data_IF_302631208694
#
_entry.id   IF_302631208694
#
_cell.length_a   1.000
_cell.length_b   1.000
_cell.length_c   1.000
_cell.angle_alpha   90.00
_cell.angle_beta   90.00
_cell.angle_gamma   90.00
#
_symmetry.space_group_name_H-M   'P 1'
#
loop_
_entity.id
_entity.type
_entity.pdbx_description
1 polymer ?
#
# COMPACT_ATOMS: atom_id res chain seq x y z
N UNK A 1 -0.68 21.83 3.84
CA UNK A 1 0.25 21.59 2.47
C UNK A 1 0.66 20.02 2.99
N UNK A 2 0.88 19.00 4.25
CA UNK A 2 1.38 18.16 4.29
C UNK A 2 0.86 16.74 4.38
N UNK A 3 -0.73 17.20 4.18
CA UNK A 3 -1.44 16.21 3.72
C UNK A 3 -1.14 15.55 1.99
N UNK A 4 -0.69 16.86 0.92
CA UNK A 4 -0.53 15.90 -0.51
C UNK A 4 0.79 15.07 -0.22
N UNK A 5 1.99 15.67 -0.12
CA UNK A 5 3.02 14.10 0.18
C UNK A 5 2.48 13.24 0.41
N UNK A 6 1.92 12.59 1.90
CA UNK A 6 1.27 11.37 2.60
C UNK A 6 0.52 10.82 1.06
N UNK A 7 -0.30 11.54 0.55
CA UNK A 7 -1.52 11.13 -0.59
C UNK A 7 -0.80 10.49 -1.50
N UNK A 8 0.42 11.35 -2.19
CA UNK A 8 1.34 11.02 -3.48
C UNK A 8 1.84 9.59 -3.16
N UNK A 9 2.68 9.33 -1.77
CA UNK A 9 2.87 7.83 -1.66
C UNK A 9 2.17 6.98 -1.03
N UNK A 10 1.11 7.20 -0.75
CA UNK A 10 0.05 6.34 -0.71
C UNK A 10 -0.26 5.81 -1.60
N UNK A 11 -0.98 6.19 -2.57
CA UNK A 11 -0.61 6.32 -4.62
C UNK A 11 0.17 5.34 -5.30
N UNK A 12 1.36 5.83 -4.43
CA UNK A 12 2.73 5.08 -5.15
C UNK A 12 2.75 3.89 -4.12
N UNK A 13 2.41 3.26 -3.47
CA UNK A 13 1.82 2.09 -2.77
C UNK A 13 0.84 1.18 -3.38
N UNK A 14 -0.39 1.99 -3.21
CA UNK A 14 -1.24 1.44 -4.13
C UNK A 14 -0.67 1.06 -5.63
N UNK A 15 -0.30 1.81 -6.20
CA UNK A 15 0.52 1.47 -7.76
C UNK A 15 1.48 -0.04 -7.83
N UNK A 16 1.90 -0.02 -6.79
CA UNK A 16 2.78 -1.28 -6.68
C UNK A 16 2.18 -2.30 -6.83
N UNK A 17 0.76 -2.25 -6.16
CA UNK A 17 -0.22 -3.21 -5.83
C UNK A 17 -1.34 -3.64 -7.30
N UNK A 18 -1.24 -2.63 -8.26
CA UNK A 18 -1.72 -2.37 -9.08
C UNK A 18 -0.96 -3.12 -10.20
N UNK A 19 0.18 -2.50 -10.12
CA UNK A 19 1.29 -3.43 -10.70
C UNK A 19 1.11 -4.81 -11.01
N UNK A 20 1.71 -5.05 -9.81
CA UNK A 20 1.55 -6.77 -9.48
C UNK A 20 0.34 -7.29 -10.04
N UNK A 21 -0.79 -7.12 -9.97
CA UNK A 21 -1.96 -7.43 -10.13
C UNK A 21 -1.94 -7.81 -11.45
N UNK A 22 -1.70 -6.18 -12.66
CA UNK A 22 -1.27 -6.78 -13.63
C UNK A 22 -0.38 -7.43 -14.46
N UNK A 23 0.81 -8.01 -13.52
CA UNK A 23 1.50 -8.39 -14.18
C UNK A 23 1.30 -10.26 -13.85
N UNK A 24 0.06 -10.11 -12.98
CA UNK A 24 -0.78 -11.62 -12.24
C UNK A 24 0.66 -12.06 -11.39
N UNK A 25 1.30 -11.19 -10.51
CA UNK A 25 2.42 -11.96 -10.04
C UNK A 25 1.70 -12.73 -9.03
N UNK A 26 2.65 -13.52 -8.10
CA UNK A 26 2.24 -14.73 -7.30
C UNK A 26 1.35 -13.74 -5.81
N UNK A 27 0.87 -14.32 -5.20
CA UNK A 27 -0.35 -13.81 -3.85
C UNK A 27 0.84 -13.56 -2.78
N UNK A 28 1.98 -14.10 -2.71
CA UNK A 28 3.18 -13.35 -1.80
C UNK A 28 3.49 -12.30 -1.80
N UNK A 29 3.55 -11.60 -3.36
CA UNK A 29 3.95 -10.48 -3.30
C UNK A 29 2.95 -9.12 -2.64
N UNK A 30 1.51 -9.62 -2.62
CA UNK A 30 0.50 -8.97 -2.33
C UNK A 30 0.73 -8.56 -0.64
N UNK A 31 1.31 -9.80 0.33
CA UNK A 31 1.26 -9.56 1.67
C UNK A 31 2.67 -8.66 1.50
N UNK A 32 3.59 -8.94 1.01
CA UNK A 32 5.14 -7.77 1.30
C UNK A 32 4.38 -6.45 1.35
N UNK A 33 3.81 -6.60 0.01
CA UNK A 33 2.76 -5.09 -0.28
C UNK A 33 2.16 -4.51 1.03
N UNK A 34 0.76 -4.77 1.47
CA UNK A 34 0.43 -5.15 2.68
C UNK A 34 1.25 -4.53 3.93
N UNK A 35 2.02 -5.59 4.13
CA UNK A 35 2.75 -5.26 5.33
C UNK A 35 3.69 -4.10 4.96
N UNK A 36 4.22 -3.65 3.92
CA UNK A 36 4.80 -2.08 3.50
C UNK A 36 4.04 -1.09 3.89
N UNK A 37 2.79 -1.23 3.59
CA UNK A 37 1.78 -0.32 3.15
C UNK A 37 1.09 0.04 4.93
N UNK A 38 0.85 -1.38 5.65
CA UNK A 38 0.72 -1.30 6.99
C UNK A 38 1.49 -0.39 7.95
N UNK A 39 2.96 -0.57 7.44
CA UNK A 39 3.71 0.25 8.34
C UNK A 39 3.83 1.60 7.64
N UNK A 40 3.69 2.07 6.64
CA UNK A 40 3.47 3.32 6.22
C UNK A 40 2.15 4.10 6.93
N UNK A 41 1.41 3.45 6.53
CA UNK A 41 0.16 3.89 7.42
C UNK A 41 -0.17 3.89 9.04
N UNK A 42 0.50 3.06 9.17
CA UNK A 42 0.84 3.35 11.36
C UNK A 42 1.52 3.94 11.79
N UNK A 43 2.84 4.91 10.56
CA UNK A 43 3.53 6.39 10.91
C UNK A 43 2.91 7.40 10.47
N UNK A 44 1.78 7.23 9.47
CA UNK A 44 0.69 8.22 9.19
C UNK A 44 0.39 9.24 10.19
N UNK A 45 0.29 10.61 9.61
CA UNK A 45 -0.22 11.97 11.02
C UNK A 45 -1.92 11.43 10.74
N UNK A 46 -2.56 10.96 9.63
CA UNK A 46 -3.88 10.70 9.65
C UNK A 46 -4.07 9.22 10.37
N UNK A 47 -3.30 8.36 10.36
CA UNK A 47 -3.61 7.46 11.53
C UNK A 47 -3.67 7.51 12.95
N UNK A 48 -2.34 8.80 13.35
CA UNK A 48 -2.23 9.28 14.45
C UNK A 48 -3.39 9.59 14.94
N UNK A 49 -3.72 10.44 14.37
CA UNK A 49 -5.05 11.34 14.38
C UNK A 49 -6.56 10.53 14.68
N UNK A 50 -6.65 9.63 13.64
CA UNK A 50 -7.83 8.58 14.29
C UNK A 50 -7.55 7.58 15.35
N UNK A 51 -6.48 7.54 16.01
CA UNK A 51 -6.16 6.36 17.06
C UNK A 51 -6.67 7.50 17.97
N UNK A 52 -6.12 8.57 18.09
CA UNK A 52 -6.11 9.88 19.23
C UNK A 52 -7.76 10.00 19.71
N UNK A 53 -8.50 10.26 18.06
CA UNK A 53 -10.00 10.33 18.45
C UNK A 53 -10.50 8.95 18.90
N UNK A 54 -10.42 7.96 18.81
CA UNK A 54 -10.64 6.48 19.48
C UNK A 54 -10.24 6.36 20.93
N UNK A 55 -9.33 6.73 21.43
CA UNK A 55 -8.42 6.57 22.41
C UNK A 55 -7.73 5.18 22.38
N UNK A 56 -7.34 4.93 21.79
CA UNK A 56 -7.01 3.05 21.13
C UNK A 56 -5.23 3.64 20.66
N UNK A 57 -4.18 2.65 21.76
CA UNK A 57 -3.20 2.68 21.64
C UNK A 57 -2.51 1.93 20.16
N UNK A 58 -1.68 1.89 19.73
CA UNK A 58 -1.26 1.78 18.12
C UNK A 58 -1.16 -0.05 18.49
N UNK A 59 -0.94 -0.96 19.09
CA UNK A 59 -1.25 -1.78 19.40
C UNK A 59 -2.75 -2.35 19.72
N UNK A 60 -3.43 -1.79 20.24
CA UNK A 60 -4.99 -2.24 19.88
C UNK A 60 -5.74 -1.52 18.28
N UNK A 61 -5.14 -0.50 17.79
CA UNK A 61 -5.31 -0.25 16.68
C UNK A 61 -4.55 -1.36 15.11
N UNK A 62 -3.55 -2.03 15.54
CA UNK A 62 -2.65 -2.75 14.64
C UNK A 62 -3.24 -3.78 13.85
N UNK A 63 -3.88 -4.41 14.59
CA UNK A 63 -4.13 -5.19 13.69
C UNK A 63 -5.59 -5.10 12.87
N UNK A 64 -6.34 -4.11 13.01
CA UNK A 64 -7.73 -3.28 12.14
C UNK A 64 -6.82 -2.68 11.19
N UNK A 65 -5.57 -1.95 11.36
CA UNK A 65 -4.86 -1.78 10.32
C UNK A 65 -4.14 -1.99 9.41
N UNK A 66 -3.49 -3.24 9.86
CA UNK A 66 -3.05 -4.67 9.01
C UNK A 66 -4.26 -5.37 7.71
N UNK A 67 -5.56 -5.52 8.74
CA UNK A 67 -6.88 -6.04 7.92
C UNK A 67 -7.11 -5.31 6.72
N UNK A 68 -7.47 -3.83 7.08
CA UNK A 68 -7.57 -2.78 6.53
C UNK A 68 -6.80 -2.87 5.13
N UNK A 69 -5.70 -2.55 5.13
CA UNK A 69 -4.56 -2.29 4.41
C UNK A 69 -4.43 -3.68 3.06
N UNK A 70 -4.18 -4.79 3.99
CA UNK A 70 -4.62 -5.71 3.04
C UNK A 70 -5.80 -6.37 2.89
N UNK A 71 -7.05 -5.49 2.52
CA UNK A 71 -8.07 -5.52 2.08
C UNK A 71 -7.97 -4.53 0.61
N UNK A 72 -7.31 -3.12 1.26
CA UNK A 72 -6.61 -2.57 -0.03
C UNK A 72 -6.25 -2.71 -0.68
N UNK A 73 -4.97 -3.08 -0.50
CA UNK A 73 -3.97 -3.86 -1.42
C UNK A 73 -5.09 -4.91 -2.06
N UNK A 74 -5.24 -5.95 -1.63
CA UNK A 74 -6.01 -7.12 -2.18
C UNK A 74 -6.79 -6.48 -3.47
N UNK A 75 -7.82 -5.41 -3.06
CA UNK A 75 -8.74 -4.88 -4.24
C UNK A 75 -8.02 -4.46 -5.20
N UNK A 76 -6.88 -3.52 -4.97
CA UNK A 76 -6.35 -3.08 -6.00
C UNK A 76 -5.05 -3.62 -6.85
N UNK A 77 -5.01 -4.76 -6.25
CA UNK A 77 -4.23 -5.73 -7.20
C UNK A 77 -5.24 -6.61 -7.68
N UNK A 78 -6.66 -6.82 -7.52
CA UNK A 78 -7.47 -7.90 -7.97
C UNK A 78 -7.93 -6.52 -9.71
N UNK A 79 -7.70 -5.24 -9.06
CA UNK A 79 -8.04 -4.58 -10.40
C UNK A 79 -7.15 -3.98 -11.70
N UNK A 80 -6.19 -4.50 -11.25
CA UNK A 80 -4.97 -4.54 -12.09
C UNK A 80 -5.11 -6.25 -12.78
N UNK A 81 -5.38 -7.04 -12.08
CA UNK A 81 -5.40 -8.37 -12.66
C UNK A 81 -6.61 -8.39 -13.46
N UNK A 82 -7.83 -8.20 -13.00
CA UNK A 82 -9.12 -8.13 -13.88
C UNK A 82 -8.86 -7.13 -15.11
N UNK A 83 -8.15 -6.27 -15.22
CA UNK A 83 -7.55 -5.36 -16.29
C UNK A 83 -6.84 -6.17 -17.33
N UNK A 84 -5.83 -6.83 -16.41
CA UNK A 84 -4.87 -7.78 -17.37
C UNK A 84 -5.67 -8.61 -18.10
N UNK A 85 -6.36 -9.90 -17.12
CA UNK A 85 -7.39 -10.45 -17.85
C UNK A 85 -8.49 -9.98 -19.16
N UNK A 86 -8.57 -8.88 -19.19
CA UNK A 86 -9.87 -8.31 -19.76
C UNK A 86 -8.79 -7.93 -21.07
N UNK A 87 -7.80 -7.90 -21.38
CA UNK A 87 -7.18 -7.68 -22.38
C UNK A 87 -6.23 -8.56 -22.76
N UNK A 88 -6.61 -10.31 -22.27
CA UNK A 88 -6.47 -11.43 -23.19
C UNK A 88 -4.74 -11.68 -22.68
N UNK A 89 -4.38 -10.75 -21.67
CA UNK A 89 -2.86 -11.33 -21.12
C UNK A 89 -2.87 -10.53 -20.03
N UNK A 90 -1.02 -11.08 -19.66
CA UNK A 90 -0.15 -10.06 -18.61
C UNK A 90 0.11 -9.08 -19.52
N UNK A 91 -0.46 -7.71 -18.87
CA UNK A 91 -0.57 -6.26 -19.59
C UNK A 91 1.24 -6.31 -19.68
N UNK A 92 1.92 -6.58 -18.85
CA UNK A 92 3.30 -6.49 -18.56
C UNK A 92 4.23 -7.33 -17.73
N UNK A 93 4.93 -8.63 -18.44
CA UNK A 93 6.00 -8.90 -17.72
C UNK A 93 6.48 -8.19 -16.61
N UNK A 94 5.85 -7.64 -15.25
CA UNK A 94 6.79 -7.40 -14.55
C UNK A 94 8.04 -7.55 -13.73
N UNK A 95 8.97 -8.05 -13.62
CA UNK A 95 9.70 -8.26 -12.07
C UNK A 95 9.15 -8.09 -10.71
N UNK A 96 9.17 -9.21 -9.96
CA UNK A 96 8.73 -9.17 -8.54
C UNK A 96 9.69 -8.02 -8.11
N UNK A 97 10.67 -7.51 -8.18
CA UNK A 97 11.63 -6.00 -7.81
C UNK A 97 11.13 -5.05 -8.06
N UNK A 98 10.15 -4.92 -8.84
CA UNK A 98 9.45 -3.29 -9.67
C UNK A 98 7.99 -3.29 -8.63
N UNK A 99 7.33 -4.47 -8.37
CA UNK A 99 6.52 -4.27 -7.40
C UNK A 99 6.57 -3.60 -6.44
N UNK A 100 7.52 -5.11 -5.58
CA UNK A 100 8.07 -4.46 -4.28
C UNK A 100 8.99 -3.32 -4.16
N UNK A 101 9.26 -2.80 -5.05
CA UNK A 101 10.16 -1.69 -5.81
C UNK A 101 9.55 -0.11 -5.55
N UNK A 102 8.78 -0.37 -6.29
CA UNK A 102 7.71 0.88 -6.36
C UNK A 102 6.90 1.16 -4.53
N UNK A 103 6.08 -0.35 -4.18
CA UNK A 103 5.82 -0.41 -2.32
C UNK A 103 6.66 0.18 -1.83
N UNK A 104 8.17 -0.08 -1.89
CA UNK A 104 9.43 0.05 -1.04
C UNK A 104 9.37 2.02 -0.78
N UNK A 105 9.77 2.07 -1.76
CA UNK A 105 9.45 3.71 -2.29
C UNK A 105 8.35 4.33 -2.18
N UNK A 106 7.09 3.79 -1.91
CA UNK A 106 5.62 4.61 -1.65
C UNK A 106 6.00 4.69 -0.15
N UNK A 107 6.59 3.65 0.83
CA UNK A 107 6.98 3.33 2.38
C UNK A 107 7.84 4.53 2.49
N UNK A 108 8.60 4.74 2.08
CA UNK A 108 9.79 5.45 2.03
C UNK A 108 9.82 6.88 2.50
N UNK A 109 8.61 7.06 1.47
CA UNK A 109 8.89 8.63 0.95
C UNK A 109 7.06 9.01 1.97
N UNK A 110 6.08 8.16 2.54
CA UNK A 110 5.56 8.13 3.39
C UNK A 110 6.25 8.77 4.61
N UNK A 111 7.47 7.59 4.63
CA UNK A 111 8.10 7.65 6.22
C UNK A 111 8.89 8.95 6.31
N UNK A 112 9.56 9.14 5.54
CA UNK A 112 9.87 10.59 5.20
C UNK A 112 9.20 11.70 4.99
N UNK A 113 8.12 11.98 4.69
CA UNK A 113 7.19 13.11 5.37
C UNK A 113 6.83 13.03 6.16
N UNK A 114 6.65 11.75 7.18
CA UNK A 114 5.46 11.93 8.33
C UNK A 114 7.01 11.92 9.72
N UNK A 115 8.25 12.54 8.76
CA UNK A 115 9.11 12.71 10.17
C UNK A 115 9.38 14.14 9.63
N UNK A 116 8.99 14.44 8.87
CA UNK A 116 9.07 16.37 8.60
C UNK A 116 8.02 17.04 9.14
N UNK A 117 6.83 16.28 9.11
CA UNK A 117 5.82 17.12 9.63
C UNK A 117 5.33 16.70 11.27
#
# INVERSE_FOLDING_TARGET
MSNTISTVFTVILLAGALVAGAAQQAFWVIIVIAVMATVANAVSPAARADRAKQGKGLMQALPGLVLNQLIWVNLVFLIGYGAAWAMGGPLIAAPVWLTVGLSAAGLAGTLAASLRG
#
